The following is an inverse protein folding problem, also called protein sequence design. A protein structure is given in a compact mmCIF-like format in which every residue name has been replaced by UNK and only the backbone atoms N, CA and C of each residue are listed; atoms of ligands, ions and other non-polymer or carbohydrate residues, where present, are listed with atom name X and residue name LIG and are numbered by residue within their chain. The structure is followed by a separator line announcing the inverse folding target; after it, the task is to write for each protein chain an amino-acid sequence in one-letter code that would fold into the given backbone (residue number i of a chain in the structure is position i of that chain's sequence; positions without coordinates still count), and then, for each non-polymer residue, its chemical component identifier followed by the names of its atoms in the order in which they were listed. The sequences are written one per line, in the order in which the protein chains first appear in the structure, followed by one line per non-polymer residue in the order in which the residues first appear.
data_IF_791874578349
#
_entry.id   IF_791874578349
#
_cell.length_a   1.000
_cell.length_b   1.000
_cell.length_c   1.000
_cell.angle_alpha   90.00
_cell.angle_beta   90.00
_cell.angle_gamma   90.00
#
_symmetry.space_group_name_H-M   'P 1'
#
loop_
_entity.id
_entity.type
_entity.pdbx_description
1 polymer ?
#
# COMPACT_ATOMS: atom_id res chain seq x y z
N UNK A 1 16.22 -11.95 0.32
CA UNK A 1 17.68 -12.59 0.59
C UNK A 1 18.62 -12.56 -0.57
N UNK A 2 19.30 -12.18 -0.92
CA UNK A 2 20.19 -12.39 -1.87
C UNK A 2 21.63 -12.94 -1.96
N UNK A 3 21.44 -14.00 -3.16
CA UNK A 3 22.86 -14.79 -2.97
C UNK A 3 23.66 -14.39 -4.27
N UNK A 4 24.72 -14.61 -3.98
CA UNK A 4 25.72 -14.10 -5.01
C UNK A 4 27.05 -15.15 -5.05
N UNK A 5 27.24 -15.58 -5.86
CA UNK A 5 28.87 -16.15 -6.04
C UNK A 5 29.62 -15.20 -6.92
N UNK A 6 30.73 -14.84 -6.33
CA UNK A 6 31.20 -13.60 -6.70
C UNK A 6 30.21 -12.33 -7.17
N UNK A 7 30.59 -12.14 -8.52
CA UNK A 7 29.40 -11.45 -8.80
C UNK A 7 28.18 -11.80 -9.88
N UNK A 8 28.12 -12.87 -9.59
CA UNK A 8 26.96 -13.78 -10.42
C UNK A 8 25.48 -14.00 -9.35
N UNK A 9 24.73 -14.19 -9.92
CA UNK A 9 23.41 -14.15 -8.87
C UNK A 9 23.11 -15.40 -9.16
N UNK A 10 23.24 -15.96 -7.92
CA UNK A 10 22.42 -17.70 -7.46
C UNK A 10 21.25 -17.96 -7.07
N UNK A 11 20.30 -18.97 -6.99
CA UNK A 11 19.38 -19.10 -6.64
C UNK A 11 18.58 -19.75 -5.77
N UNK A 12 18.44 -19.81 -4.66
CA UNK A 12 17.43 -21.07 -3.95
C UNK A 12 17.45 -21.91 -4.92
N UNK A 13 17.07 -22.93 -4.39
CA UNK A 13 16.23 -24.24 -5.43
C UNK A 13 17.33 -24.54 -6.79
N UNK A 14 17.84 -23.87 -7.19
CA UNK A 14 18.73 -24.02 -8.34
C UNK A 14 20.11 -24.21 -7.90
N UNK A 15 20.45 -25.76 -8.98
CA UNK A 15 22.18 -26.08 -8.59
C UNK A 15 23.30 -24.52 -9.32
N UNK A 16 24.25 -24.56 -9.25
CA UNK A 16 25.26 -23.84 -9.61
C UNK A 16 26.51 -24.60 -10.35
N UNK A 17 27.06 -23.67 -10.55
CA UNK A 17 28.42 -24.25 -11.14
C UNK A 17 29.69 -23.12 -10.90
N UNK A 18 30.89 -23.07 -10.20
CA UNK A 18 31.87 -21.92 -9.87
C UNK A 18 32.60 -21.86 -11.31
N UNK A 19 33.91 -21.40 -11.17
CA UNK A 19 34.74 -21.23 -12.31
C UNK A 19 35.25 -22.28 -12.45
N UNK A 20 35.64 -23.26 -11.30
CA UNK A 20 36.65 -24.28 -11.76
C UNK A 20 35.75 -25.00 -12.12
N UNK A 21 34.39 -25.20 -12.58
CA UNK A 21 33.59 -25.92 -13.21
C UNK A 21 32.93 -27.15 -12.16
N UNK A 22 32.71 -26.76 -10.81
CA UNK A 22 33.09 -27.55 -9.98
C UNK A 22 31.15 -27.34 -9.73
N UNK A 23 30.01 -28.59 -9.71
CA UNK A 23 28.67 -28.19 -9.37
C UNK A 23 28.10 -28.65 -8.14
N UNK A 24 27.34 -27.61 -7.98
CA UNK A 24 26.60 -27.16 -6.51
C UNK A 24 25.55 -27.30 -6.33
N UNK A 25 24.79 -28.36 -5.47
CA UNK A 25 23.79 -29.21 -5.20
C UNK A 25 22.78 -27.86 -5.24
N UNK A 26 21.29 -28.39 -5.56
CA UNK A 26 20.04 -27.43 -5.38
C UNK A 26 19.47 -26.92 -4.23
N UNK A 27 19.90 -27.51 -3.55
CA UNK A 27 19.85 -27.40 -1.80
C UNK A 27 20.72 -26.46 -0.92
N UNK A 28 21.98 -25.95 -1.83
CA UNK A 28 23.40 -25.00 -1.06
C UNK A 28 22.60 -24.14 -0.36
N UNK A 29 21.48 -23.25 -0.31
CA UNK A 29 20.93 -22.30 0.38
C UNK A 29 20.94 -22.36 1.73
N UNK A 30 20.27 -24.00 2.33
CA UNK A 30 20.28 -24.48 3.73
C UNK A 30 21.74 -24.26 4.44
N UNK A 31 23.24 -24.62 3.67
CA UNK A 31 23.91 -24.35 4.52
C UNK A 31 24.54 -23.53 5.24
N UNK A 32 25.30 -23.39 6.24
CA UNK A 32 25.87 -22.89 7.29
C UNK A 32 26.04 -21.30 6.28
N UNK A 33 26.41 -20.25 7.71
CA UNK A 33 26.76 -19.28 6.69
C UNK A 33 28.77 -19.31 6.45
N UNK A 34 29.32 -20.10 7.31
CA UNK A 34 30.34 -21.13 7.12
C UNK A 34 30.64 -21.51 6.05
N UNK A 35 30.15 -22.17 5.69
CA UNK A 35 30.06 -23.14 4.67
C UNK A 35 29.54 -22.52 2.98
N UNK A 36 28.74 -21.63 3.24
CA UNK A 36 28.56 -19.99 1.96
C UNK A 36 30.13 -19.54 1.17
N UNK A 37 30.03 -19.43 2.72
CA UNK A 37 31.72 -18.22 3.14
C UNK A 37 32.23 -18.87 1.96
N UNK A 38 33.00 -20.08 2.59
CA UNK A 38 33.89 -21.04 2.21
C UNK A 38 34.18 -20.83 0.53
N UNK A 39 32.73 -21.27 -0.18
CA UNK A 39 32.48 -21.50 -1.41
C UNK A 39 32.31 -20.22 -2.43
N UNK A 40 32.28 -19.13 -1.45
CA UNK A 40 32.79 -17.78 -2.20
C UNK A 40 31.00 -17.30 -2.33
N UNK A 41 30.26 -18.00 -1.76
CA UNK A 41 28.47 -17.56 -2.01
C UNK A 41 28.62 -16.52 -0.82
N UNK A 42 28.08 -14.97 -1.51
CA UNK A 42 27.98 -13.88 -0.44
C UNK A 42 26.48 -13.90 -0.18
N UNK A 43 25.95 -13.36 1.24
CA UNK A 43 24.34 -13.08 1.56
C UNK A 43 24.54 -12.18 1.31
N UNK A 44 23.58 -11.25 0.81
CA UNK A 44 23.27 -9.69 1.15
C UNK A 44 21.80 -9.72 1.49
N UNK A 45 21.50 -9.04 2.58
CA UNK A 45 20.51 -8.57 3.28
C UNK A 45 19.87 -7.46 2.20
N UNK A 46 18.88 -7.81 1.64
CA UNK A 46 17.84 -6.60 0.57
C UNK A 46 17.27 -5.72 1.95
N UNK A 47 17.10 -4.49 1.55
CA UNK A 47 16.49 -3.27 1.67
C UNK A 47 14.87 -3.46 2.09
N UNK A 48 14.77 -3.09 3.02
CA UNK A 48 12.89 -3.32 2.84
C UNK A 48 12.57 -1.95 1.93
N UNK A 49 11.59 -2.69 1.12
CA UNK A 49 11.16 -1.12 0.09
C UNK A 49 10.20 -0.48 0.95
N UNK A 50 10.12 0.83 0.37
CA UNK A 50 9.54 2.05 1.05
C UNK A 50 7.82 1.93 0.83
N UNK A 51 6.76 2.48 1.16
CA UNK A 51 5.21 2.29 0.61
C UNK A 51 5.81 2.70 -0.99
N UNK A 52 5.32 1.78 -1.70
CA UNK A 52 4.97 2.49 -3.27
C UNK A 52 3.94 3.41 -3.15
N UNK A 53 2.92 3.63 -2.51
CA UNK A 53 1.72 4.85 -2.63
C UNK A 53 2.40 5.80 -2.66
N UNK A 54 3.42 6.31 -1.70
CA UNK A 54 3.98 7.10 -1.51
C UNK A 54 5.41 7.92 -1.93
N UNK A 55 6.35 6.37 -2.38
CA UNK A 55 7.78 6.52 -2.97
C UNK A 55 7.60 6.04 -4.44
N UNK A 56 8.22 6.27 -5.47
CA UNK A 56 8.98 5.67 -6.38
C UNK A 56 10.25 4.83 -6.12
N UNK A 57 10.71 4.17 -5.96
CA UNK A 57 11.76 2.91 -5.73
C UNK A 57 11.96 2.14 -6.67
N UNK A 58 13.43 1.93 -6.38
CA UNK A 58 13.95 1.00 -7.27
C UNK A 58 14.61 -0.04 -6.32
N UNK A 59 15.58 -1.43 -6.76
CA UNK A 59 16.35 -2.29 -6.04
C UNK A 59 17.27 -2.31 -7.10
N UNK A 60 18.48 -2.24 -6.70
CA UNK A 60 20.07 -3.04 -7.62
C UNK A 60 19.50 -3.93 -7.11
N UNK A 61 20.90 -5.09 -7.79
CA UNK A 61 21.43 -6.14 -7.69
C UNK A 61 22.30 -6.53 -6.64
N UNK A 62 22.66 -5.70 -5.59
CA UNK A 62 22.77 -6.00 -4.28
C UNK A 62 21.77 -5.53 -3.25
N UNK A 63 20.53 -5.10 -3.42
CA UNK A 63 19.02 -5.57 -2.34
C UNK A 63 19.19 -3.95 -2.08
N UNK A 64 20.01 -3.29 -2.30
CA UNK A 64 20.05 -1.59 -2.01
C UNK A 64 18.75 -1.44 -2.37
N UNK A 65 18.19 -0.10 -1.73
CA UNK A 65 16.84 0.38 -1.97
C UNK A 65 17.27 2.04 -2.18
N UNK A 66 17.26 2.25 -3.26
CA UNK A 66 16.79 4.01 -3.69
C UNK A 66 15.54 4.09 -3.80
N UNK A 67 14.86 5.23 -3.08
CA UNK A 67 13.67 6.10 -3.65
C UNK A 67 13.77 7.50 -3.41
N UNK A 68 12.66 7.49 -3.85
CA UNK A 68 11.97 9.36 -4.12
C UNK A 68 10.50 9.61 -3.66
N UNK A 69 10.48 10.76 -2.87
CA UNK A 69 8.96 10.78 -2.51
C UNK A 69 8.53 11.56 -3.86
N UNK A 70 6.94 10.68 -4.20
CA UNK A 70 5.84 11.44 -4.84
C UNK A 70 5.69 12.87 -4.80
N UNK A 71 5.44 13.77 -5.78
CA UNK A 71 5.38 15.07 -5.54
C UNK A 71 3.58 15.30 -4.79
N UNK A 72 3.72 16.01 -3.55
CA UNK A 72 2.74 15.65 -2.43
C UNK A 72 1.45 16.75 -3.61
N UNK A 73 1.94 17.28 -4.90
CA UNK A 73 0.42 17.87 -5.55
C UNK A 73 0.01 16.30 -6.46
N UNK A 74 0.55 15.46 -6.56
CA UNK A 74 0.16 14.31 -7.25
C UNK A 74 -0.64 13.71 -5.98
N UNK A 75 0.21 12.97 -4.76
CA UNK A 75 -0.42 12.40 -3.52
C UNK A 75 -2.19 12.99 -3.57
N UNK A 76 -1.89 14.25 -3.23
CA UNK A 76 -2.90 15.03 -2.64
C UNK A 76 -4.44 14.49 -3.95
N UNK A 77 -4.01 14.81 -5.23
CA UNK A 77 -4.99 14.12 -6.35
C UNK A 77 -5.31 13.41 -6.33
N UNK A 78 -4.64 12.10 -6.30
CA UNK A 78 -5.20 10.86 -6.51
C UNK A 78 -5.62 10.64 -5.24
N UNK A 79 -5.27 11.11 -4.21
CA UNK A 79 -6.12 10.78 -3.07
C UNK A 79 -7.53 11.05 -3.29
N UNK A 80 -7.54 12.34 -3.65
CA UNK A 80 -8.76 12.93 -3.80
C UNK A 80 -9.93 12.23 -4.56
N UNK A 81 -8.89 11.84 -5.47
CA UNK A 81 -9.62 11.53 -6.86
C UNK A 81 -10.37 9.94 -6.37
N UNK A 82 -9.52 9.25 -5.26
CA UNK A 82 -9.93 8.28 -4.39
C UNK A 82 -10.92 7.86 -3.72
N UNK A 83 -11.20 8.88 -2.94
CA UNK A 83 -12.63 9.52 -2.10
C UNK A 83 -13.93 10.25 -2.73
N UNK A 84 -13.53 10.66 -4.04
CA UNK A 84 -14.54 11.03 -5.32
C UNK A 84 -15.56 9.51 -5.69
N UNK A 85 -14.20 8.62 -5.33
CA UNK A 85 -14.71 7.46 -6.70
C UNK A 85 -15.45 6.43 -5.38
N UNK A 86 -14.86 6.75 -3.68
CA UNK A 86 -15.56 5.54 -3.19
C UNK A 86 -16.72 6.59 -2.70
N UNK A 87 -16.78 7.68 -2.60
CA UNK A 87 -17.72 8.66 -2.21
C UNK A 87 -19.20 8.20 -3.22
N UNK A 88 -19.00 8.05 -4.75
CA UNK A 88 -19.70 7.53 -5.50
C UNK A 88 -20.16 6.37 -5.66
N UNK A 89 -19.43 5.67 -5.38
CA UNK A 89 -19.65 3.76 -5.09
C UNK A 89 -20.74 4.05 -3.77
N UNK A 90 -20.41 4.58 -2.78
CA UNK A 90 -21.83 4.31 -1.48
C UNK A 90 -22.73 4.84 -1.81
N UNK A 91 -23.26 6.25 -2.56
CA UNK A 91 -24.14 6.81 -2.71
C UNK A 91 -24.72 6.12 -3.64
N UNK A 92 -24.37 5.44 -4.81
CA UNK A 92 -24.75 4.63 -5.75
C UNK A 92 -25.94 3.49 -5.00
N UNK A 93 -25.00 3.15 -3.84
CA UNK A 93 -26.63 1.98 -3.24
C UNK A 93 -27.41 2.54 -2.86
N UNK A 94 -27.97 4.00 -2.35
CA UNK A 94 -28.80 4.28 -2.60
C UNK A 94 -29.85 5.35 -3.65
N UNK A 95 -29.26 5.22 -4.70
CA UNK A 95 -30.01 6.32 -5.73
C UNK A 95 -31.20 5.94 -6.41
N UNK A 96 -31.69 4.22 -6.12
CA UNK A 96 -32.89 4.30 -6.56
C UNK A 96 -34.08 4.57 -5.10
N UNK A 97 -33.51 5.58 -4.10
CA UNK A 97 -34.26 6.08 -3.30
C UNK A 97 -35.16 7.14 -4.50
N UNK A 98 -33.88 7.57 -4.55
CA UNK A 98 -33.83 9.18 -5.26
C UNK A 98 -34.51 9.01 -6.65
N UNK A 99 -34.18 8.26 -7.41
CA UNK A 99 -34.97 8.02 -8.56
C UNK A 99 -36.19 7.71 -8.47
N UNK A 100 -36.72 7.17 -7.49
CA UNK A 100 -38.00 6.50 -6.51
C UNK A 100 -38.93 8.13 -6.22
N UNK A 101 -38.58 8.92 -5.60
CA UNK A 101 -39.10 10.09 -5.07
C UNK A 101 -39.03 11.04 -6.84
N UNK A 102 -38.41 11.26 -7.30
CA UNK A 102 -37.83 12.04 -8.92
C UNK A 102 -39.58 11.46 -9.59
N UNK A 103 -39.72 9.54 -9.80
CA UNK A 103 -40.61 9.20 -10.54
C UNK A 103 -41.89 9.16 -10.26
N UNK A 104 -42.20 8.69 -8.73
CA UNK A 104 -43.44 8.74 -8.28
C UNK A 104 -43.67 9.77 -6.90
N UNK A 105 -42.73 10.61 -6.81
CA UNK A 105 -42.91 11.80 -5.83
C UNK A 105 -42.59 10.80 -4.34
N UNK A 106 -42.36 9.84 -4.34
CA UNK A 106 -42.54 9.29 -2.96
C UNK A 106 -40.96 9.47 -2.28
N UNK A 107 -40.85 9.99 -0.95
CA UNK A 107 -40.33 10.74 -0.34
C UNK A 107 -39.01 9.62 0.29
N UNK A 108 -38.09 10.10 -0.05
CA UNK A 108 -36.68 9.30 0.65
C UNK A 108 -36.89 9.31 1.98
N UNK A 109 -36.57 7.73 2.56
CA UNK A 109 -36.89 7.36 3.85
C UNK A 109 -35.13 8.55 4.50
N UNK A 110 -35.84 8.50 5.46
CA UNK A 110 -35.04 9.55 6.81
C UNK A 110 -33.57 9.06 7.29
N UNK A 111 -33.35 7.49 7.25
CA UNK A 111 -32.20 7.14 7.60
C UNK A 111 -31.32 7.29 6.30
N UNK A 112 -31.95 6.56 5.14
CA UNK A 112 -31.30 6.60 3.65
C UNK A 112 -30.53 8.24 3.46
N UNK A 113 -31.74 9.05 3.50
CA UNK A 113 -31.11 10.70 3.80
C UNK A 113 -30.32 10.94 4.81
N UNK A 114 -30.48 10.70 6.01
CA UNK A 114 -29.25 11.41 6.92
C UNK A 114 -27.80 10.48 6.59
N UNK A 115 -27.53 9.15 6.09
CA UNK A 115 -26.64 8.48 5.49
C UNK A 115 -25.99 8.76 4.39
N UNK A 116 -26.78 9.21 3.87
CA UNK A 116 -26.22 10.10 2.03
C UNK A 116 -25.79 11.62 2.84
N UNK A 117 -25.75 12.12 3.59
CA UNK A 117 -25.50 13.58 3.71
C UNK A 117 -23.70 13.09 4.78
N UNK A 118 -24.30 12.57 5.72
CA UNK A 118 -23.09 11.87 6.75
C UNK A 118 -22.34 11.31 5.49
N UNK A 119 -22.09 10.95 4.51
CA UNK A 119 -21.27 10.20 3.56
C UNK A 119 -20.82 11.18 2.58
N UNK A 120 -21.26 12.57 2.21
CA UNK A 120 -20.58 13.56 1.27
C UNK A 120 -19.91 14.49 2.82
N UNK A 121 -20.58 14.32 4.21
CA UNK A 121 -19.77 15.30 5.01
C UNK A 121 -18.21 14.79 4.70
N UNK A 122 -18.10 13.50 5.45
CA UNK A 122 -17.41 12.30 5.10
C UNK A 122 -15.85 12.84 4.18
N UNK A 123 -16.51 12.93 3.18
CA UNK A 123 -15.42 13.32 1.94
C UNK A 123 -14.91 14.59 2.05
N UNK A 124 -16.08 15.33 2.07
CA UNK A 124 -15.81 16.72 2.44
C UNK A 124 -14.19 17.35 3.88
N UNK A 125 -14.54 16.35 5.13
CA UNK A 125 -14.08 15.90 6.09
C UNK A 125 -12.28 15.43 5.57
N UNK A 126 -12.49 14.44 4.20
CA UNK A 126 -11.25 13.64 4.39
C UNK A 126 -10.61 14.16 3.07
N UNK A 127 -10.85 15.17 2.36
CA UNK A 127 -10.56 16.35 1.63
C UNK A 127 -9.57 17.27 2.44
N UNK A 128 -10.70 17.60 3.40
CA UNK A 128 -9.96 18.71 4.10
C UNK A 128 -8.45 18.28 4.50
N UNK A 129 -8.59 17.17 5.48
CA UNK A 129 -7.38 16.39 6.22
C UNK A 129 -6.40 15.95 5.18
N UNK A 130 -6.67 16.05 3.74
CA UNK A 130 -5.59 15.89 2.60
C UNK A 130 -4.76 16.65 2.34
N UNK A 131 -5.72 18.12 2.25
CA UNK A 131 -5.20 19.24 1.79
C UNK A 131 -4.39 20.13 2.62
N UNK A 132 -4.73 19.69 4.15
CA UNK A 132 -3.54 20.23 5.24
C UNK A 132 -2.11 19.55 5.39
N UNK A 133 -2.42 18.91 4.89
CA UNK A 133 -0.77 17.77 4.87
C UNK A 133 0.35 18.93 3.76
N UNK A 134 1.26 18.81 4.42
CA UNK A 134 2.43 19.28 4.29
C UNK A 134 3.38 18.46 3.79
N UNK A 135 3.81 16.98 4.15
CA UNK A 135 4.42 16.25 4.71
C UNK A 135 4.12 14.82 3.73
N UNK A 136 4.78 13.46 3.09
CA UNK A 136 4.64 12.35 2.77
C UNK A 136 3.77 11.62 4.19
N UNK A 137 5.09 12.06 5.44
CA UNK A 137 4.45 11.19 6.64
C UNK A 137 3.34 11.53 7.29
N UNK A 138 2.68 12.82 6.83
CA UNK A 138 1.28 13.75 7.12
C UNK A 138 0.20 12.56 6.11
N UNK A 139 0.72 12.43 4.90
CA UNK A 139 -0.43 11.75 4.34
C UNK A 139 -0.58 10.29 4.51
N UNK A 140 0.63 9.76 5.11
CA UNK A 140 0.68 8.33 5.03
C UNK A 140 -0.06 7.88 6.30
N UNK A 141 -0.30 8.78 7.58
CA UNK A 141 -0.90 8.70 9.04
C UNK A 141 -2.77 9.53 8.66
N UNK A 142 -2.73 9.56 7.02
CA UNK A 142 -4.28 9.34 7.04
C UNK A 142 -4.51 8.13 6.41
N UNK A 143 -4.03 7.13 6.40
CA UNK A 143 -4.53 5.94 5.67
C UNK A 143 -4.16 5.01 7.00
N UNK A 144 -2.94 5.38 7.94
CA UNK A 144 -2.78 3.90 8.65
C UNK A 144 -2.25 4.77 9.96
N UNK A 145 -2.37 4.66 10.63
CA UNK A 145 -2.31 4.74 12.39
C UNK A 145 -1.70 3.18 13.04
N UNK A 146 -0.49 2.76 13.14
CA UNK A 146 -0.39 1.70 14.17
C UNK A 146 -0.04 2.13 15.64
N UNK A 147 -0.72 1.58 16.57
CA UNK A 147 -0.30 1.94 17.92
C UNK A 147 0.73 0.93 18.53
N UNK A 148 1.38 1.73 19.41
CA UNK A 148 2.65 1.50 20.26
C UNK A 148 2.30 -0.19 20.20
N UNK A 149 1.57 -1.02 20.66
CA UNK A 149 1.18 -2.49 20.44
C UNK A 149 1.22 -3.49 19.47
N UNK A 150 1.66 -2.27 18.29
CA UNK A 150 1.26 -3.06 16.83
C UNK A 150 -0.01 -3.45 16.30
N UNK A 151 -0.95 -3.00 16.92
CA UNK A 151 -2.57 -2.75 17.02
C UNK A 151 -2.93 -1.66 15.64
N UNK A 152 -3.60 -2.00 14.59
CA UNK A 152 -3.63 -0.53 13.33
C UNK A 152 -5.08 0.12 14.22
N UNK A 153 -4.35 1.69 14.39
CA UNK A 153 -5.56 2.84 14.23
C UNK A 153 -6.66 3.12 12.41
N UNK A 154 -7.46 2.82 12.63
CA UNK A 154 -7.84 3.47 10.70
C UNK A 154 -7.62 4.26 10.72
N UNK A 155 -7.25 5.38 10.25
CA UNK A 155 -6.51 6.73 9.20
C UNK A 155 -8.31 6.63 9.21
N UNK A 156 -8.28 8.46 9.07
CA UNK A 156 -9.88 9.05 8.25
C UNK A 156 -9.95 8.89 7.04
N UNK A 157 -9.17 8.22 6.08
CA UNK A 157 -9.71 7.53 4.74
C UNK A 157 -10.18 6.39 5.08
N UNK A 158 -10.12 5.85 5.82
CA UNK A 158 -11.03 4.41 6.06
C UNK A 158 -12.40 4.23 6.37
N UNK A 159 -12.72 5.27 7.48
CA UNK A 159 -13.77 5.10 8.09
C UNK A 159 -14.86 5.81 7.42
N UNK A 160 -15.68 5.23 6.96
CA UNK A 160 -16.86 5.80 6.44
C UNK A 160 -18.29 5.48 7.05
N UNK A 161 -19.55 6.24 7.22
CA UNK A 161 -20.88 6.13 7.52
C UNK A 161 -21.08 4.42 6.95
N UNK A 162 -21.79 4.26 7.74
CA UNK A 162 -22.53 2.82 7.65
C UNK A 162 -23.45 3.05 7.26
N UNK A 163 -24.95 2.51 6.73
CA UNK A 163 -25.82 3.04 6.65
C UNK A 163 -26.95 1.91 7.83
N UNK A 164 -27.53 2.39 8.27
CA UNK A 164 -28.34 1.79 9.77
C UNK A 164 -29.57 1.24 9.10
N UNK A 165 -29.52 -0.21 9.63
CA UNK A 165 -31.13 -0.71 8.90
C UNK A 165 -32.21 0.36 9.70
#
# INVERSE_FOLDING_TARGET
MIYKYKTTRIYPGKGWRDDEGVQYPKNWNIWSADEKAERGVTEIKEDTPPDGRLYDWEMDDNGKVTSTAKSMSFLKADIKKQIDSNQLTRLSESDWAIIRKADKGTAVPTNIQTWRDAIRTKATEMETAVNACSSVDEIADLWVVHNDDGSVKSGILYVWPELEE
#
